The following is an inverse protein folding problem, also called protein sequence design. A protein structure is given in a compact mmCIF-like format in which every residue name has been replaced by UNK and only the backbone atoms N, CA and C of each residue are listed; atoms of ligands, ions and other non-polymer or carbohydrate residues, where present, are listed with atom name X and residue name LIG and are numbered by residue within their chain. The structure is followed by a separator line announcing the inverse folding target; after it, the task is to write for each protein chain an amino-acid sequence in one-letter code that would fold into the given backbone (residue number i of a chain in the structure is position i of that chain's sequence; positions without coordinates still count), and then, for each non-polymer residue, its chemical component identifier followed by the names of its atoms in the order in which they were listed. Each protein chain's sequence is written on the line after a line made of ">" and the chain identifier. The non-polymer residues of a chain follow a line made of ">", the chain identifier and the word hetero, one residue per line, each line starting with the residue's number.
data_IF_154769351985
#
_entry.id   IF_154769351985
#
_cell.length_a   1.000
_cell.length_b   1.000
_cell.length_c   1.000
_cell.angle_alpha   90.00
_cell.angle_beta   90.00
_cell.angle_gamma   90.00
#
_symmetry.space_group_name_H-M   'P 1'
#
loop_
_entity.id
_entity.type
_entity.pdbx_description
1 polymer ?
#
# COMPACT_ATOMS: atom_id res chain seq x y z
N UNK A 1 15.73 -15.19 33.87
CA UNK A 1 16.65 -15.28 32.27
C UNK A 1 15.18 -15.08 30.95
N UNK A 2 15.13 -14.26 30.73
CA UNK A 2 13.73 -13.61 29.35
C UNK A 2 14.18 -14.71 28.28
N UNK A 3 13.58 -15.98 28.13
CA UNK A 3 13.84 -16.61 26.66
C UNK A 3 13.26 -15.79 25.86
N UNK A 4 13.94 -15.33 24.74
CA UNK A 4 13.93 -14.51 23.79
C UNK A 4 13.54 -15.41 22.91
N UNK A 5 12.15 -15.53 22.59
CA UNK A 5 11.57 -16.14 21.78
C UNK A 5 11.56 -15.99 20.20
N UNK A 6 12.68 -16.20 19.30
CA UNK A 6 13.09 -16.52 17.69
C UNK A 6 11.68 -16.07 17.06
N UNK A 7 11.42 -14.93 16.75
CA UNK A 7 10.36 -14.63 16.09
C UNK A 7 11.51 -14.72 14.46
N UNK A 8 10.91 -16.20 14.22
CA UNK A 8 11.73 -16.59 12.41
C UNK A 8 10.49 -16.57 11.69
N UNK A 9 10.74 -15.62 10.18
CA UNK A 9 9.66 -15.15 9.40
C UNK A 9 8.81 -13.95 9.96
N UNK A 10 8.37 -13.76 8.68
CA UNK A 10 7.37 -12.77 8.72
C UNK A 10 5.61 -12.61 9.65
N UNK A 11 5.83 -11.83 10.44
CA UNK A 11 4.20 -11.77 10.74
C UNK A 11 2.98 -12.10 9.59
N UNK A 12 3.27 -11.20 8.66
CA UNK A 12 2.34 -11.11 7.83
C UNK A 12 2.26 -12.10 6.80
N UNK A 13 3.22 -12.46 6.46
CA UNK A 13 3.29 -13.61 5.96
C UNK A 13 2.75 -15.23 6.28
N UNK A 14 2.90 -15.03 8.03
CA UNK A 14 1.63 -16.54 8.56
C UNK A 14 0.43 -16.01 8.63
N UNK A 15 0.11 -15.08 9.11
CA UNK A 15 -1.27 -14.35 9.40
C UNK A 15 -2.06 -14.35 8.03
N UNK A 16 -2.02 -14.77 6.69
CA UNK A 16 -2.72 -14.46 5.66
C UNK A 16 -2.66 -16.01 4.77
N UNK A 17 -3.29 -15.90 3.61
CA UNK A 17 -3.35 -16.47 2.82
C UNK A 17 -2.10 -17.20 2.15
N UNK A 18 -1.86 -18.12 1.39
CA UNK A 18 -0.09 -17.73 0.86
C UNK A 18 0.33 -17.35 -0.74
N UNK A 19 -0.62 -16.74 -0.98
CA UNK A 19 -0.41 -16.17 -1.92
C UNK A 19 0.23 -16.66 -3.64
N UNK A 20 -0.20 -18.34 -3.63
CA UNK A 20 -0.12 -19.11 -4.64
C UNK A 20 -0.46 -19.00 -5.41
N UNK A 21 -0.20 -18.48 -7.00
CA UNK A 21 -1.00 -18.80 -8.12
C UNK A 21 -0.94 -19.95 -8.95
N UNK A 22 -1.36 -20.40 -9.69
CA UNK A 22 -0.98 -21.51 -10.79
C UNK A 22 -0.20 -21.28 -11.94
N UNK A 23 0.96 -21.86 -11.93
CA UNK A 23 2.01 -21.07 -13.10
C UNK A 23 1.28 -20.32 -14.49
N UNK A 24 1.52 -19.57 -15.55
CA UNK A 24 0.78 -19.48 -16.37
C UNK A 24 1.59 -20.54 -17.68
N UNK A 25 0.56 -20.86 -17.98
CA UNK A 25 0.66 -22.47 -18.99
C UNK A 25 0.66 -22.15 -20.73
N UNK A 26 -0.09 -21.00 -20.93
CA UNK A 26 -0.33 -20.56 -22.17
C UNK A 26 -0.29 -18.95 -22.49
N UNK A 27 0.14 -18.50 -23.51
CA UNK A 27 0.83 -17.01 -24.28
C UNK A 27 -0.88 -16.39 -23.71
N UNK A 28 -0.43 -15.28 -23.12
CA UNK A 28 -1.76 -14.21 -23.07
C UNK A 28 -1.37 -12.88 -23.71
N UNK A 29 -2.11 -12.79 -24.36
CA UNK A 29 -2.44 -11.18 -25.08
C UNK A 29 -3.66 -10.23 -24.79
N UNK A 30 -2.72 -9.42 -24.13
CA UNK A 30 -3.19 -8.31 -22.79
C UNK A 30 -2.64 -6.91 -23.18
N UNK A 31 -3.58 -5.87 -23.12
CA UNK A 31 -3.42 -4.44 -23.26
C UNK A 31 -1.90 -4.33 -22.43
N UNK A 32 -1.52 -4.48 -21.20
CA UNK A 32 -0.64 -4.29 -20.56
C UNK A 32 -0.39 -5.79 -19.46
N UNK A 33 0.98 -5.68 -19.43
CA UNK A 33 1.63 -6.76 -18.80
C UNK A 33 1.93 -6.08 -17.00
N UNK A 34 1.75 -6.34 -15.85
CA UNK A 34 2.26 -5.59 -15.01
C UNK A 34 3.11 -6.95 -14.17
N UNK A 35 4.99 -6.17 -13.99
CA UNK A 35 5.48 -7.10 -13.33
C UNK A 35 5.36 -6.93 -11.82
N UNK A 36 5.71 -7.94 -11.09
CA UNK A 36 5.24 -7.72 -9.98
C UNK A 36 4.13 -8.17 -8.98
N UNK A 37 3.92 -9.07 -8.00
CA UNK A 37 2.99 -9.13 -7.55
C UNK A 37 2.63 -8.49 -6.27
N UNK A 38 3.43 -7.59 -6.15
CA UNK A 38 3.54 -7.03 -4.73
C UNK A 38 2.57 -5.22 -4.63
N UNK A 39 2.02 -4.66 -3.60
CA UNK A 39 0.96 -3.60 -3.63
C UNK A 39 1.18 -2.89 -4.51
N UNK A 40 1.95 -2.17 -4.88
CA UNK A 40 2.50 -1.37 -6.27
C UNK A 40 2.03 -1.60 -7.30
N UNK A 41 2.39 -3.24 -7.77
CA UNK A 41 1.74 -3.84 -8.71
C UNK A 41 0.22 -3.93 -8.98
N UNK A 42 0.37 -4.61 -7.77
CA UNK A 42 -1.70 -4.90 -7.93
C UNK A 42 -2.40 -3.42 -7.51
N UNK A 43 -1.97 -2.50 -7.20
CA UNK A 43 -2.92 -1.15 -7.34
C UNK A 43 -2.80 -0.59 -8.74
N UNK A 44 -1.70 -0.86 -9.82
CA UNK A 44 -1.62 -0.47 -10.78
C UNK A 44 -2.41 -0.78 -11.59
N UNK A 45 -2.26 -2.29 -11.56
CA UNK A 45 -3.34 -3.25 -12.19
C UNK A 45 -4.56 -3.51 -12.08
N UNK A 46 -4.98 -2.55 -10.57
CA UNK A 46 -6.43 -2.36 -10.71
C UNK A 46 -6.38 -1.27 -10.94
N UNK A 47 -5.94 -0.14 -11.20
CA UNK A 47 -6.22 1.26 -11.77
C UNK A 47 -6.28 1.30 -13.43
N UNK A 48 -5.18 0.21 -13.85
CA UNK A 48 -5.57 0.03 -15.60
C UNK A 48 -6.94 -0.64 -15.95
N UNK A 49 -7.03 -1.50 -15.24
CA UNK A 49 -8.51 -2.38 -15.00
C UNK A 49 -9.56 -1.50 -15.18
N UNK A 50 -9.57 -0.52 -13.87
CA UNK A 50 -10.84 0.70 -14.34
C UNK A 50 -10.61 1.34 -15.44
N UNK A 51 -9.07 1.89 -15.82
CA UNK A 51 -9.58 2.13 -16.99
C UNK A 51 -9.64 1.89 -18.43
N UNK A 52 -10.73 0.12 -18.13
CA UNK A 52 -10.89 -0.74 -19.41
C UNK A 52 -9.58 -1.54 -20.06
N UNK A 53 -8.32 -1.03 -19.55
CA UNK A 53 -7.86 -2.12 -19.96
C UNK A 53 -7.43 -3.79 -19.74
N UNK A 54 -7.34 -4.28 -20.66
CA UNK A 54 -7.04 -5.56 -19.94
C UNK A 54 -5.47 -6.17 -19.36
N UNK A 55 -5.31 -6.44 -18.20
CA UNK A 55 -4.45 -6.57 -17.70
C UNK A 55 -3.85 -8.10 -17.51
N UNK A 56 -2.52 -8.37 -17.32
CA UNK A 56 -2.29 -9.24 -16.82
C UNK A 56 -0.93 -8.60 -15.41
N UNK A 57 -1.46 -10.28 -14.30
CA UNK A 57 0.25 -9.31 -13.20
C UNK A 57 1.10 -10.90 -13.33
N UNK A 58 2.15 -10.81 -13.91
CA UNK A 58 2.90 -11.32 -13.23
C UNK A 58 3.64 -11.69 -12.07
N UNK A 59 3.96 -12.92 -11.47
CA UNK A 59 4.84 -12.74 -9.90
C UNK A 59 5.32 -13.85 -9.90
N UNK A 60 6.87 -13.80 -9.63
CA UNK A 60 7.84 -15.14 -9.98
C UNK A 60 7.51 -15.62 -8.75
N UNK A 61 6.90 -15.39 -7.71
CA UNK A 61 6.85 -16.52 -6.11
C UNK A 61 5.65 -16.54 -5.67
N UNK A 62 5.27 -15.52 -4.73
CA UNK A 62 3.72 -15.80 -4.45
C UNK A 62 3.22 -14.16 -4.19
N UNK A 63 1.87 -13.73 -4.23
CA UNK A 63 1.56 -12.50 -4.52
C UNK A 63 1.67 -11.75 -2.93
N UNK A 64 1.87 -10.86 -3.11
CA UNK A 64 2.07 -9.74 -1.83
C UNK A 64 3.76 -10.85 -0.78
N UNK A 65 4.49 -11.22 -1.22
CA UNK A 65 5.26 -11.88 -0.20
C UNK A 65 6.75 -11.43 -0.07
N UNK A 66 7.00 -10.33 -0.97
CA UNK A 66 8.36 -9.39 -1.29
C UNK A 66 8.42 -8.69 0.02
N UNK A 67 8.20 -7.24 -0.57
CA UNK A 67 8.70 -5.64 -0.08
C UNK A 67 7.42 -5.94 1.04
N UNK A 68 5.94 -5.74 0.52
CA UNK A 68 4.54 -5.82 1.23
C UNK A 68 4.25 -6.99 2.22
N UNK A 69 5.18 -8.29 1.99
CA UNK A 69 5.08 -9.38 3.18
C UNK A 69 6.09 -9.04 4.58
N UNK A 70 7.16 -7.90 4.23
CA UNK A 70 7.81 -7.80 5.48
C UNK A 70 8.06 -6.30 6.00
N UNK A 71 6.72 -5.32 5.16
CA UNK A 71 6.99 -4.39 5.38
C UNK A 71 6.78 -3.88 7.47
N UNK A 72 6.64 -3.00 7.56
CA UNK A 72 5.79 -2.22 8.94
C UNK A 72 4.52 -1.90 9.41
N UNK A 73 3.86 -2.39 7.79
CA UNK A 73 2.58 -1.71 7.98
C UNK A 73 1.93 -0.57 8.43
N UNK A 74 2.63 0.07 8.35
CA UNK A 74 2.06 1.68 8.82
C UNK A 74 1.97 2.22 7.60
N UNK A 75 0.85 2.97 7.25
CA UNK A 75 0.83 4.21 6.57
C UNK A 75 0.33 5.55 7.20
N UNK A 76 1.74 6.40 6.52
CA UNK A 76 1.89 8.12 7.64
C UNK A 76 1.96 9.06 6.51
N UNK A 77 2.08 10.28 6.74
CA UNK A 77 2.76 11.34 6.62
C UNK A 77 3.79 11.85 7.14
N UNK A 78 4.36 11.42 8.60
CA UNK A 78 5.21 11.41 9.07
C UNK A 78 6.23 10.85 8.82
N UNK A 79 7.13 10.92 7.68
CA UNK A 79 8.45 10.31 7.68
C UNK A 79 9.27 11.15 7.74
N UNK A 80 9.83 10.51 9.44
CA UNK A 80 11.09 11.20 9.84
C UNK A 80 10.84 12.66 10.46
N UNK A 81 11.64 13.25 9.87
CA UNK A 81 12.01 14.79 10.03
C UNK A 81 12.38 15.53 8.61
N UNK A 82 10.97 15.49 7.87
CA UNK A 82 10.92 15.75 6.39
C UNK A 82 10.36 17.20 6.41
N UNK A 83 9.40 17.44 6.98
CA UNK A 83 8.23 18.64 6.73
C UNK A 83 9.68 19.79 6.63
N UNK A 84 10.52 20.02 7.91
CA UNK A 84 11.48 21.04 8.14
C UNK A 84 12.66 21.51 7.19
N UNK A 85 12.51 19.86 6.36
CA UNK A 85 13.96 20.11 5.76
C UNK A 85 13.03 20.64 4.32
N UNK A 86 11.92 20.10 3.70
CA UNK A 86 11.21 20.10 2.86
C UNK A 86 10.89 21.82 2.39
N UNK A 87 10.52 22.43 3.83
CA UNK A 87 10.08 23.75 4.10
C UNK A 87 11.28 24.92 3.62
N UNK A 88 12.60 24.16 4.12
CA UNK A 88 14.20 25.04 3.77
C UNK A 88 14.10 24.54 2.47
N UNK A 89 14.58 23.74 1.84
CA UNK A 89 14.98 23.22 0.47
C UNK A 89 13.61 23.53 -0.59
N UNK A 90 12.26 23.38 -0.40
CA UNK A 90 11.70 23.92 -1.07
C UNK A 90 10.30 24.50 -1.07
N UNK A 91 10.55 25.19 0.37
CA UNK A 91 9.78 26.80 0.55
C UNK A 91 8.10 26.02 1.05
N UNK A 92 7.39 26.67 1.56
CA UNK A 92 6.54 26.57 2.32
C UNK A 92 5.00 25.54 1.64
N UNK A 93 5.39 25.68 0.04
CA UNK A 93 4.24 25.56 -0.79
C UNK A 93 4.99 24.14 -1.06
N UNK A 94 6.02 24.08 -1.26
CA UNK A 94 6.73 22.13 -1.37
C UNK A 94 6.48 21.41 -0.15
N UNK A 95 6.32 21.89 1.50
CA UNK A 95 6.31 20.89 2.32
C UNK A 95 4.66 20.89 2.23
N UNK A 96 3.77 21.77 1.94
CA UNK A 96 2.12 21.78 1.60
C UNK A 96 1.89 20.35 0.67
N UNK A 97 2.14 20.67 -0.35
CA UNK A 97 2.28 19.69 -1.73
C UNK A 97 2.79 18.08 -1.29
N UNK A 98 3.72 17.93 -0.45
CA UNK A 98 4.18 16.68 -0.26
C UNK A 98 2.92 16.35 1.15
N UNK A 99 2.89 17.39 2.51
CA UNK A 99 1.66 17.00 2.96
C UNK A 99 0.24 16.58 2.59
N UNK A 100 -0.14 17.14 1.62
CA UNK A 100 -1.59 16.76 1.05
C UNK A 100 -1.41 15.42 0.25
N UNK A 101 -0.23 15.36 -0.48
CA UNK A 101 -0.45 14.38 -1.33
C UNK A 101 -0.25 12.75 -0.20
N UNK A 102 1.00 12.78 0.80
CA UNK A 102 0.58 11.85 2.27
C UNK A 102 -0.87 12.05 2.43
N UNK A 103 -1.51 12.67 2.67
CA UNK A 103 -2.45 13.12 3.60
C UNK A 103 -3.66 12.00 2.59
N UNK A 104 -3.78 12.80 1.36
CA UNK A 104 -4.97 11.99 0.85
C UNK A 104 -4.46 10.66 -0.27
N UNK A 105 -3.04 9.92 -0.41
CA UNK A 105 -2.73 8.59 0.30
C UNK A 105 -3.22 7.65 1.11
N UNK A 106 -3.60 8.34 2.25
CA UNK A 106 -4.07 7.75 3.18
C UNK A 106 -5.72 7.56 2.81
N UNK A 107 -6.08 8.36 2.89
CA UNK A 107 -7.65 8.69 3.02
C UNK A 107 -8.13 7.65 1.72
N UNK A 108 -7.33 8.09 0.85
CA UNK A 108 -7.22 7.22 -0.55
C UNK A 108 -7.43 5.89 -0.09
N UNK A 109 -6.65 5.45 0.47
CA UNK A 109 -6.13 3.98 0.96
C UNK A 109 -7.45 2.96 1.80
N UNK A 110 -8.24 4.48 2.68
CA UNK A 110 -9.13 4.18 3.56
C UNK A 110 -10.28 3.69 2.65
N UNK A 111 -10.59 4.73 1.97
CA UNK A 111 -11.84 4.60 0.81
C UNK A 111 -11.66 3.20 -0.49
N UNK A 112 -10.63 2.69 -0.44
CA UNK A 112 -10.38 1.41 -0.96
C UNK A 112 -10.87 0.68 0.10
N UNK A 113 -10.41 0.67 1.05
CA UNK A 113 -10.51 -0.60 1.64
C UNK A 113 -11.70 -0.53 2.26
N UNK A 114 -12.50 0.14 2.42
CA UNK A 114 -14.10 0.69 2.80
C UNK A 114 -14.70 0.04 1.56
N UNK A 115 -14.84 0.69 -0.08
CA UNK A 115 -15.75 0.47 -1.30
C UNK A 115 -15.22 -1.10 -1.61
N UNK A 116 -13.94 -2.05 -1.26
CA UNK A 116 -13.99 -3.46 -1.63
C UNK A 116 -13.94 -4.12 -0.43
N UNK A 117 -15.01 -3.84 1.01
CA UNK A 117 -15.09 -4.74 2.04
C UNK A 117 -13.75 -5.17 2.15
N UNK A 118 -12.60 -4.91 2.00
CA UNK A 118 -11.56 -5.17 2.85
C UNK A 118 -11.46 -5.80 4.23
N UNK A 119 -11.42 -6.77 4.50
CA UNK A 119 -10.92 -7.31 6.29
C UNK A 119 -9.10 -7.10 6.13
N UNK A 120 -8.85 -5.98 6.54
CA UNK A 120 -7.82 -6.05 6.55
C UNK A 120 -7.11 -5.27 7.96
N UNK A 121 -8.20 -5.52 9.02
CA UNK A 121 -7.48 -5.17 10.11
C UNK A 121 -6.91 -3.19 10.08
N UNK A 122 -7.69 -2.43 9.27
CA UNK A 122 -7.26 -1.08 9.31
C UNK A 122 -7.87 -0.30 10.62
N UNK A 123 -6.70 0.31 10.71
CA UNK A 123 -6.99 0.66 12.59
C UNK A 123 -6.19 2.27 12.11
N UNK A 124 -7.22 3.24 13.11
CA UNK A 124 -6.41 4.68 12.92
C UNK A 124 -5.42 4.90 14.07
N UNK A 125 -4.72 5.18 13.72
CA UNK A 125 -3.26 5.61 15.10
C UNK A 125 -2.46 6.87 15.14
N UNK A 126 -1.88 7.27 15.64
CA UNK A 126 -1.08 8.19 15.80
C UNK A 126 0.55 7.61 15.38
N UNK A 127 1.04 8.56 14.84
CA UNK A 127 2.86 8.39 14.24
C UNK A 127 3.50 9.18 15.33
N UNK A 128 4.52 8.61 15.16
CA UNK A 128 5.53 9.42 16.31
C UNK A 128 6.86 8.57 15.59
N UNK A 129 7.88 10.28 15.96
CA UNK A 129 8.88 9.91 15.49
C UNK A 129 9.77 10.73 16.89
N UNK A 130 10.49 9.87 17.33
CA UNK A 130 11.05 10.40 18.64
C UNK A 130 12.83 10.58 18.99
N UNK A 131 13.09 11.34 19.80
CA UNK A 131 14.65 11.13 20.42
C UNK A 131 14.92 11.00 22.01
N UNK A 132 15.61 10.15 21.85
CA UNK A 132 16.13 10.44 23.10
C UNK A 132 17.46 11.23 24.00
N UNK A 133 18.00 11.78 23.23
CA UNK A 133 19.09 13.14 23.53
C UNK A 133 18.33 14.28 23.43
N UNK A 134 18.60 15.02 24.72
CA UNK A 134 18.15 16.32 24.57
C UNK A 134 18.90 17.27 23.78
N UNK A 135 20.01 16.96 23.38
CA UNK A 135 20.56 18.13 22.35
C UNK A 135 19.46 17.68 21.18
N UNK A 136 18.96 16.96 20.64
CA UNK A 136 18.07 17.17 19.56
C UNK A 136 16.67 17.47 19.49
N UNK A 137 16.36 17.77 20.43
CA UNK A 137 14.90 17.66 20.90
C UNK A 137 14.31 18.99 19.76
N UNK A 138 15.23 19.88 19.61
CA UNK A 138 14.75 21.22 19.17
C UNK A 138 14.58 20.72 17.35
N UNK A 139 15.35 19.88 17.24
CA UNK A 139 14.65 18.91 16.14
C UNK A 139 13.29 18.70 15.11
N UNK A 140 12.76 17.89 16.93
CA UNK A 140 11.26 17.62 16.70
C UNK A 140 10.45 18.79 17.12
N UNK A 141 11.13 19.96 17.53
CA UNK A 141 9.96 20.84 17.31
C UNK A 141 10.20 21.98 16.71
N UNK A 142 10.90 21.76 15.40
CA UNK A 142 11.14 22.76 14.32
C UNK A 142 10.08 21.90 12.90
N UNK A 143 10.27 20.20 12.93
CA UNK A 143 9.58 19.50 12.36
C UNK A 143 7.94 19.43 12.83
N UNK A 144 8.06 19.15 13.79
CA UNK A 144 6.36 19.69 14.24
C UNK A 144 6.08 21.14 13.97
N UNK A 145 6.21 22.15 14.44
CA UNK A 145 6.16 23.35 13.65
C UNK A 145 5.74 23.00 12.16
N UNK A 146 6.99 22.99 11.07
CA UNK A 146 7.04 22.63 9.70
C UNK A 146 5.70 21.53 9.02
N UNK A 147 5.53 20.61 10.06
CA UNK A 147 4.55 19.60 9.80
C UNK A 147 2.82 20.74 9.83
N UNK A 148 2.98 21.03 11.04
CA UNK A 148 1.41 22.15 11.39
C UNK A 148 1.39 23.02 10.03
N UNK A 149 2.38 23.94 9.89
CA UNK A 149 2.57 25.08 8.75
C UNK A 149 2.64 24.66 7.85
N UNK A 150 2.79 22.98 7.05
CA UNK A 150 1.79 22.46 6.15
C UNK A 150 0.69 21.46 6.19
N UNK A 151 -0.13 21.98 7.45
CA UNK A 151 -1.33 21.79 7.29
C UNK A 151 -1.74 20.46 8.06
N UNK A 152 -1.03 19.69 8.46
CA UNK A 152 -1.01 18.52 9.09
C UNK A 152 -0.95 18.35 10.44
N UNK A 153 -1.92 17.52 11.29
CA UNK A 153 -2.41 17.17 12.76
C UNK A 153 -0.85 17.13 13.54
N UNK A 154 0.28 17.47 13.88
CA UNK A 154 1.34 17.39 14.17
C UNK A 154 1.66 18.00 15.69
N UNK A 155 2.17 17.74 16.15
CA UNK A 155 2.53 17.93 17.83
C UNK A 155 3.99 17.92 18.23
N UNK A 156 5.08 18.38 18.77
CA UNK A 156 5.45 18.23 19.71
C UNK A 156 5.53 17.66 21.08
N UNK A 157 5.55 16.37 21.47
CA UNK A 157 5.46 15.80 22.86
C UNK A 157 6.69 15.09 23.83
N UNK A 158 6.44 15.03 24.90
CA UNK A 158 7.95 14.73 25.55
C UNK A 158 6.92 13.14 26.43
N UNK A 159 5.31 13.44 26.38
CA UNK A 159 5.26 12.18 27.13
C UNK A 159 4.79 11.57 25.74
N UNK A 160 5.09 9.94 25.55
CA UNK A 160 4.71 8.77 24.75
C UNK A 160 4.20 7.49 25.09
N UNK A 161 3.89 6.58 24.62
CA UNK A 161 3.65 5.44 25.36
C UNK A 161 4.07 4.48 25.27
N UNK A 162 6.01 4.25 24.73
CA UNK A 162 6.69 4.06 24.88
C UNK A 162 7.35 3.25 26.52
N UNK A 163 8.26 2.21 26.68
CA UNK A 163 8.34 1.60 27.96
C UNK A 163 10.03 2.48 28.79
N UNK A 164 10.37 3.52 28.02
CA UNK A 164 11.41 4.42 28.54
C UNK A 164 10.95 5.68 27.97
N UNK A 165 12.01 6.82 28.50
CA UNK A 165 11.55 7.77 28.30
C UNK A 165 12.26 8.27 27.22
N UNK A 166 11.64 9.45 26.52
CA UNK A 166 12.48 10.52 25.67
C UNK A 166 12.48 11.85 25.45
N UNK A 167 13.49 12.56 25.22
CA UNK A 167 13.67 13.84 25.27
C UNK A 167 12.48 14.58 24.04
N UNK A 168 11.95 13.78 23.38
CA UNK A 168 11.05 15.11 22.26
C UNK A 168 10.74 13.74 21.59
N UNK A 169 9.51 13.92 20.81
CA UNK A 169 8.65 13.22 20.13
C UNK A 169 7.64 14.05 18.86
N UNK A 170 7.65 14.06 17.75
CA UNK A 170 6.36 14.60 16.94
C UNK A 170 5.06 13.78 16.77
N UNK A 171 4.28 14.18 17.39
CA UNK A 171 3.34 12.84 17.27
C UNK A 171 2.21 13.61 16.11
N UNK A 172 1.52 12.69 15.25
CA UNK A 172 1.09 12.97 14.30
C UNK A 172 -0.62 11.96 14.75
N UNK A 173 -1.75 12.87 14.62
CA UNK A 173 -2.47 11.86 14.53
C UNK A 173 -3.63 11.38 13.62
N UNK A 174 -4.66 10.81 13.17
CA UNK A 174 -5.21 10.33 11.69
C UNK A 174 -4.10 9.70 10.79
N UNK A 175 -3.16 8.80 11.60
CA UNK A 175 -2.23 7.88 10.54
C UNK A 175 -2.99 6.66 10.69
N UNK A 176 -2.59 5.29 9.88
CA UNK A 176 -3.52 4.59 10.20
C UNK A 176 -2.20 3.54 10.13
N UNK A 177 -2.38 1.84 10.33
CA UNK A 177 -1.56 0.50 10.30
C UNK A 177 -3.20 -0.27 9.89
N UNK A 178 -2.60 -1.46 9.06
CA UNK A 178 -3.36 -2.14 8.14
C UNK A 178 -2.49 -4.05 7.94
N UNK A 179 -3.34 -4.59 7.95
CA UNK A 179 -2.72 -5.82 7.24
C UNK A 179 -2.17 -5.65 6.16
N UNK A 180 -0.93 -5.61 5.82
CA UNK A 180 -0.75 -5.24 4.35
C UNK A 180 -0.81 -6.42 3.27
N UNK A 181 -0.94 -7.90 3.77
CA UNK A 181 -1.12 -9.06 2.62
C UNK A 181 -2.53 -9.07 2.78
N UNK A 182 -3.30 -9.21 3.43
CA UNK A 182 -5.00 -9.00 3.11
C UNK A 182 -5.58 -7.91 2.32
N UNK A 183 -5.13 -6.96 2.87
CA UNK A 183 -5.47 -5.79 1.44
C UNK A 183 -5.07 -6.05 -0.18
N UNK A 184 -3.77 -7.27 -0.16
CA UNK A 184 -3.79 -7.21 -1.66
C UNK A 184 -4.09 -8.64 -1.83
N UNK A 185 -5.15 -9.68 -1.26
CA UNK A 185 -5.60 -10.67 -1.78
C UNK A 185 -6.97 -10.51 -1.66
N UNK A 186 -7.98 -11.17 -2.79
CA UNK A 186 -8.95 -10.73 -3.36
C UNK A 186 -10.08 -10.68 -2.51
N UNK A 187 -11.27 -9.61 -2.71
CA UNK A 187 -12.53 -9.77 -2.86
C UNK A 187 -12.35 -9.81 -4.22
N UNK A 188 -13.47 -11.31 -4.72
CA UNK A 188 -13.24 -11.53 -6.07
C UNK A 188 -13.52 -10.70 -7.64
N UNK A 189 -13.75 -9.58 -6.99
CA UNK A 189 -13.86 -8.44 -7.93
C UNK A 189 -12.23 -8.20 -8.95
N UNK A 190 -11.14 -8.65 -8.28
CA UNK A 190 -9.90 -7.92 -8.96
C UNK A 190 -9.48 -9.35 -10.01
N UNK A 191 -9.91 -10.41 -9.13
CA UNK A 191 -9.15 -11.46 -9.83
C UNK A 191 -9.83 -12.53 -10.10
N UNK A 192 -10.66 -12.69 -11.03
CA UNK A 192 -11.80 -13.01 -11.84
C UNK A 192 -10.79 -13.65 -12.46
N UNK A 193 -10.40 -15.46 -12.52
CA UNK A 193 -9.88 -16.25 -13.37
C UNK A 193 -9.94 -15.71 -14.55
N UNK A 194 -8.58 -15.56 -15.24
CA UNK A 194 -8.41 -16.05 -17.12
C UNK A 194 -8.77 -16.96 -17.60
N UNK A 195 -10.40 -17.45 -17.30
CA UNK A 195 -10.80 -18.70 -18.13
C UNK A 195 -10.97 -17.63 -19.30
N UNK A 196 -10.21 -18.06 -20.74
CA UNK A 196 -10.33 -18.02 -22.10
C UNK A 196 -11.77 -17.11 -22.12
N UNK A 197 -12.49 -16.13 -22.56
CA UNK A 197 -13.00 -15.33 -22.93
C UNK A 197 -13.13 -14.55 -23.69
N UNK A 198 -13.00 -14.39 -25.25
CA UNK A 198 -13.02 -13.51 -25.94
C UNK A 198 -14.26 -13.59 -25.87
N UNK A 199 -14.39 -12.05 -25.83
CA UNK A 199 -15.74 -11.37 -26.21
C UNK A 199 -15.35 -9.98 -25.63
N UNK A 200 -15.76 -9.00 -26.85
CA UNK A 200 -15.75 -7.22 -26.46
C UNK A 200 -17.51 -7.48 -26.10
N UNK A 201 -17.42 -6.54 -24.75
CA UNK A 201 -18.80 -5.61 -24.20
C UNK A 201 -18.23 -4.85 -22.87
N UNK A 202 -18.83 -3.99 -22.47
CA UNK A 202 -18.92 -3.56 -21.52
C UNK A 202 -19.54 -3.33 -20.05
N UNK A 203 -19.12 -2.80 -19.14
CA UNK A 203 -20.14 -3.82 -17.23
C UNK A 203 -21.60 -4.15 -16.86
N UNK A 204 -21.83 -5.20 -16.54
CA UNK A 204 -22.80 -4.90 -15.84
C UNK A 204 -22.23 -6.42 -14.99
N UNK A 205 -22.46 -6.24 -13.30
CA UNK A 205 -21.73 -7.32 -12.62
C UNK A 205 -23.00 -8.66 -13.06
N UNK A 206 -23.03 -9.63 -13.22
CA UNK A 206 -23.64 -11.04 -13.34
C UNK A 206 -22.48 -12.32 -13.61
N UNK A 207 -22.21 -13.27 -12.95
CA UNK A 207 -21.53 -14.33 -13.26
C UNK A 207 -22.64 -15.40 -13.99
N UNK A 208 -22.33 -15.81 -15.34
CA UNK A 208 -22.28 -17.01 -15.77
C UNK A 208 -21.38 -17.78 -17.03
N UNK A 209 -21.06 -19.03 -16.72
CA UNK A 209 -20.07 -19.48 -17.39
C UNK A 209 -20.42 -19.73 -19.27
N UNK A 210 -19.47 -19.12 -19.99
CA UNK A 210 -19.67 -19.43 -21.28
C UNK A 210 -18.53 -20.76 -22.07
N UNK A 211 -18.75 -21.44 -22.97
CA UNK A 211 -18.42 -22.44 -23.45
C UNK A 211 -17.26 -22.06 -24.29
N UNK A 212 -16.33 -22.93 -24.63
CA UNK A 212 -14.75 -22.39 -25.49
C UNK A 212 -15.55 -22.30 -27.17
N UNK A 213 -15.00 -21.54 -27.86
CA UNK A 213 -14.87 -21.29 -28.78
C UNK A 213 -13.46 -20.89 -29.21
N UNK A 214 -13.24 -21.62 -30.17
CA UNK A 214 -11.92 -21.58 -31.32
C UNK A 214 -11.42 -20.43 -32.25
N UNK A 215 -10.23 -20.30 -31.99
CA UNK A 215 -9.64 -19.20 -32.97
C UNK A 215 -8.38 -19.85 -34.11
N UNK A 216 -9.13 -19.72 -35.25
CA UNK A 216 -8.00 -19.62 -36.18
C UNK A 216 -7.45 -18.61 -36.29
N UNK A 217 -5.70 -19.02 -36.73
CA UNK A 217 -4.86 -18.09 -37.03
C UNK A 217 -5.45 -16.94 -38.05
N UNK A 218 -4.83 -15.76 -38.77
CA UNK A 218 -4.20 -15.06 -39.73
C UNK A 218 -3.01 -14.87 -39.55
N UNK A 219 -3.00 -14.78 -40.93
CA UNK A 219 -1.11 -14.80 -42.10
C UNK A 219 -1.39 -13.37 -41.74
N UNK A 220 0.26 -12.60 -41.81
CA UNK A 220 0.72 -11.45 -41.80
C UNK A 220 0.64 -10.87 -43.34
N UNK A 221 0.69 -9.93 -43.83
CA UNK A 221 0.54 -9.26 -45.05
C UNK A 221 2.32 -9.35 -45.46
N UNK A 222 2.64 -9.32 -46.55
CA UNK A 222 3.84 -9.11 -47.59
C UNK A 222 3.94 -7.87 -47.74
#
# INVERSE_FOLDING_TARGET
>A
MTEKQQVSGSYWLQSAPDGRHAPLTDDLDVDVAVIGGGIAGLCTARELARAGKSVAVLEAGRIAAGVTGHTTAKITALHTLVYDKLRRTRGSEGARLYARSQSEAIEHTAGLVAELGIDCEWEHRSAYTYVRDPGRAEELRAEARAAREAGLPASFVTETGLPFPVAGAVRMTDQAQFHPRKTCWPSPAIWSRGEAASTRTPPSWAWRRARPAACRRRPAPR
#
